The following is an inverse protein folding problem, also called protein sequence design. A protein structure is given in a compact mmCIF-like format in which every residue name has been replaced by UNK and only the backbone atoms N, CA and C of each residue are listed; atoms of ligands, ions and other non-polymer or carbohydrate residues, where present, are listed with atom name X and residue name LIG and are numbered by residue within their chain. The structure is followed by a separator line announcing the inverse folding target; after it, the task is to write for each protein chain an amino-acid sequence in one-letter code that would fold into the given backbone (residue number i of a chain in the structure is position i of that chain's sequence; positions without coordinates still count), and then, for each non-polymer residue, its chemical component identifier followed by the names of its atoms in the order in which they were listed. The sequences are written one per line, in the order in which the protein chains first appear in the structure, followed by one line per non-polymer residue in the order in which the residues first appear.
data_IF_018381975932
#
_entry.id   IF_018381975932
#
_cell.length_a   1.000
_cell.length_b   1.000
_cell.length_c   1.000
_cell.angle_alpha   90.00
_cell.angle_beta   90.00
_cell.angle_gamma   90.00
#
_symmetry.space_group_name_H-M   'P 1'
#
loop_
_entity.id
_entity.type
_entity.pdbx_description
1 polymer ?
#
# COMPACT_ATOMS: atom_id res chain seq x y z
N UNK A 1 6.63 13.50 14.59
CA UNK A 1 5.23 14.17 14.51
C UNK A 1 4.12 13.27 15.08
N UNK A 2 3.07 13.60 15.48
CA UNK A 2 2.10 13.19 16.09
C UNK A 2 1.12 13.32 15.49
N UNK A 3 0.32 12.57 14.99
CA UNK A 3 -0.92 12.66 14.16
C UNK A 3 -2.19 11.83 15.15
N UNK A 4 -3.43 12.99 15.17
CA UNK A 4 -4.34 12.50 15.63
C UNK A 4 -5.59 12.40 14.39
N UNK A 5 -6.41 11.50 14.95
CA UNK A 5 -7.10 10.86 14.27
C UNK A 5 -8.34 9.98 14.38
N UNK A 6 -9.82 10.47 14.46
CA UNK A 6 -10.67 9.32 14.58
C UNK A 6 -11.15 8.21 14.06
N UNK A 7 -11.08 7.56 14.54
CA UNK A 7 -11.26 5.75 14.26
C UNK A 7 -13.04 5.45 14.66
N UNK A 8 -13.88 5.40 13.33
CA UNK A 8 -14.97 4.95 13.65
C UNK A 8 -15.41 3.57 15.04
N UNK A 9 -16.29 3.66 15.28
CA UNK A 9 -15.80 2.44 16.58
C UNK A 9 -16.06 1.43 16.53
N UNK A 10 -16.46 0.77 14.93
CA UNK A 10 -16.83 -0.89 14.84
C UNK A 10 -14.75 -1.12 14.28
N UNK A 11 -14.41 0.20 13.42
CA UNK A 11 -12.97 -0.14 12.80
C UNK A 11 -11.66 -0.17 14.35
N UNK A 12 -12.22 0.82 14.95
CA UNK A 12 -11.44 0.65 16.64
C UNK A 12 -11.58 -0.97 17.12
N UNK A 13 -12.71 -1.44 17.41
CA UNK A 13 -12.86 -2.93 18.41
C UNK A 13 -12.14 -3.78 16.87
N UNK A 14 -12.52 -3.87 15.89
CA UNK A 14 -11.84 -4.64 14.88
C UNK A 14 -10.15 -4.69 15.00
N UNK A 15 -9.55 -3.43 15.10
CA UNK A 15 -8.20 -3.84 15.57
C UNK A 15 -7.48 -3.77 16.46
N UNK A 16 -8.22 -3.21 17.70
CA UNK A 16 -7.98 -3.73 18.75
C UNK A 16 -8.33 -5.14 19.09
N UNK A 17 -8.80 -5.94 18.46
CA UNK A 17 -8.71 -7.47 18.24
C UNK A 17 -7.77 -8.18 17.58
N UNK A 18 -7.45 -7.38 16.48
CA UNK A 18 -5.90 -7.98 16.14
C UNK A 18 -5.11 -7.47 16.84
N UNK A 19 -5.15 -6.10 17.46
CA UNK A 19 -3.89 -5.90 18.37
C UNK A 19 -3.73 -7.17 19.66
N UNK A 20 -4.34 -7.33 20.21
CA UNK A 20 -4.71 -8.34 21.08
C UNK A 20 -4.29 -9.67 20.98
N UNK A 21 -4.57 -10.45 19.39
CA UNK A 21 -4.57 -11.48 18.97
C UNK A 21 -2.42 -11.39 18.87
N UNK A 22 -1.94 -10.22 18.43
CA UNK A 22 -0.62 -10.25 17.82
C UNK A 22 -0.05 -10.03 18.91
N UNK A 23 -0.38 -9.58 20.01
CA UNK A 23 0.78 -8.90 21.37
C UNK A 23 1.04 -7.69 20.81
N UNK A 24 0.35 -6.90 20.63
CA UNK A 24 1.09 -5.65 19.87
C UNK A 24 0.15 -4.78 20.48
N UNK A 25 0.52 -3.22 20.33
CA UNK A 25 -0.21 -2.19 21.05
C UNK A 25 -0.80 -1.73 20.06
N UNK A 26 -2.41 -0.98 20.02
CA UNK A 26 -3.23 -0.68 18.78
C UNK A 26 -2.49 0.11 18.02
N UNK A 27 -1.46 1.53 18.68
CA UNK A 27 -0.90 2.31 17.53
C UNK A 27 0.20 1.62 16.81
N UNK A 28 0.65 0.51 17.27
CA UNK A 28 2.10 0.16 16.47
C UNK A 28 1.44 -0.91 15.26
N UNK A 29 -0.08 -1.40 15.78
CA UNK A 29 -0.81 -2.00 14.41
C UNK A 29 -1.09 -1.23 13.46
N UNK A 30 -1.64 -0.38 13.90
CA UNK A 30 -2.18 1.20 13.01
C UNK A 30 -0.99 1.49 12.51
N UNK A 31 0.39 1.66 12.85
CA UNK A 31 1.96 2.26 11.92
C UNK A 31 1.21 0.78 10.62
N UNK A 32 1.84 -0.52 11.43
CA UNK A 32 1.92 -1.46 10.38
C UNK A 32 1.17 -1.57 9.00
N UNK A 33 -0.29 -1.58 9.13
CA UNK A 33 -1.47 -1.15 8.40
C UNK A 33 -1.26 -0.40 7.68
N UNK A 34 -0.59 0.71 8.09
CA UNK A 34 -0.84 2.02 6.90
C UNK A 34 0.64 1.94 6.35
N UNK A 35 1.79 1.38 6.84
CA UNK A 35 2.81 0.83 5.88
C UNK A 35 2.77 0.22 5.11
N UNK A 36 2.42 -1.15 5.54
CA UNK A 36 1.92 -2.00 4.62
C UNK A 36 0.59 -1.68 3.36
N UNK A 37 -0.16 -0.47 3.61
CA UNK A 37 -1.30 0.09 2.80
C UNK A 37 -0.12 1.33 1.49
N UNK A 38 0.78 2.07 2.01
CA UNK A 38 1.79 2.36 1.24
C UNK A 38 2.38 2.04 0.55
N UNK A 39 3.12 0.78 0.95
CA UNK A 39 3.80 -0.08 0.07
C UNK A 39 3.42 -0.64 -0.85
N UNK A 40 1.89 -1.70 -0.65
CA UNK A 40 1.52 -2.17 -1.40
C UNK A 40 0.74 -1.14 -2.77
N UNK A 41 0.28 0.20 -2.62
CA UNK A 41 -0.49 1.28 -3.25
C UNK A 41 1.35 1.35 -4.11
N UNK A 42 2.65 1.93 -3.65
CA UNK A 42 3.35 1.59 -4.07
C UNK A 42 4.30 0.85 -5.37
N UNK A 43 3.95 -0.34 -4.50
CA UNK A 43 4.27 -1.43 -5.61
C UNK A 43 3.47 -1.31 -6.58
N UNK A 44 2.24 -1.40 -6.28
CA UNK A 44 1.07 -1.10 -7.87
C UNK A 44 1.88 -0.07 -8.87
N UNK A 45 1.95 0.76 -8.31
CA UNK A 45 2.39 2.01 -9.26
C UNK A 45 3.33 1.93 -9.86
N UNK A 46 4.71 1.33 -8.92
CA UNK A 46 5.97 0.88 -9.60
C UNK A 46 5.88 -0.43 -10.54
N UNK A 47 4.80 -1.36 -10.55
CA UNK A 47 4.48 -2.46 -11.74
C UNK A 47 3.72 -1.75 -12.59
N UNK A 48 2.72 -0.85 -12.43
CA UNK A 48 1.93 0.21 -13.76
C UNK A 48 3.50 1.28 -14.48
N UNK A 49 4.05 1.60 -13.72
CA UNK A 49 5.14 2.15 -14.21
C UNK A 49 6.02 1.48 -15.37
N UNK A 50 6.55 0.14 -15.09
CA UNK A 50 7.38 -0.70 -15.81
C UNK A 50 6.46 -1.36 -16.96
N UNK A 51 5.16 -1.70 -16.49
CA UNK A 51 4.32 -1.79 -17.34
C UNK A 51 4.18 -0.66 -18.90
N UNK A 52 4.16 0.27 -18.66
CA UNK A 52 3.97 1.76 -19.03
C UNK A 52 5.44 1.76 -20.02
N UNK A 53 6.58 1.54 -19.27
CA UNK A 53 7.69 1.38 -20.04
C UNK A 53 7.92 0.53 -21.09
N UNK A 54 7.53 -0.98 -20.68
CA UNK A 54 7.94 -1.70 -21.71
C UNK A 54 6.96 -1.85 -22.89
N UNK A 55 5.70 -1.49 -22.67
CA UNK A 55 4.90 -1.07 -23.57
C UNK A 55 5.02 0.21 -24.57
N UNK A 56 5.97 0.87 -24.30
CA UNK A 56 6.79 1.70 -24.88
C UNK A 56 7.61 1.77 -25.69
N UNK A 57 8.97 0.79 -24.73
CA UNK A 57 9.77 0.46 -25.78
C UNK A 57 9.14 -0.54 -26.59
N UNK A 58 8.68 -1.80 -26.50
CA UNK A 58 7.59 -2.61 -27.66
C UNK A 58 7.26 -1.66 -28.89
N UNK A 59 6.25 -0.63 -28.36
CA UNK A 59 5.88 -0.07 -29.19
C UNK A 59 6.43 0.65 -30.73
N UNK A 60 7.91 1.14 -29.60
CA UNK A 60 9.28 2.18 -30.48
C UNK A 60 10.18 0.59 -31.35
N UNK A 61 9.93 -0.32 -30.64
CA UNK A 61 10.50 -1.45 -31.89
C UNK A 61 9.50 -1.56 -32.98
N UNK A 62 8.72 -1.65 -32.70
CA UNK A 62 7.41 -2.01 -33.73
C UNK A 62 7.48 -0.99 -34.98
N UNK A 63 8.02 -0.11 -34.44
CA UNK A 63 7.61 1.38 -35.45
C UNK A 63 9.14 1.29 -36.09
N UNK A 64 10.36 0.82 -36.08
CA UNK A 64 11.46 0.62 -36.22
C UNK A 64 11.44 -0.43 -37.14
N UNK A 65 10.99 -2.02 -37.29
CA UNK A 65 10.65 -3.25 -38.04
C UNK A 65 9.71 -3.09 -38.98
N UNK A 66 8.56 -2.33 -39.39
CA UNK A 66 7.97 -1.74 -40.60
C UNK A 66 8.27 -0.46 -41.25
#
# INVERSE_FOLDING_TARGET
MAVTFELPAKLHEAVKAIATAERRSLTQTLIIAVEDYVQRHQRTERIDELSARIAGEDAELLRRLG
#
